data_IF_526640432433
#
_entry.id   IF_526640432433
#
_cell.length_a   1.000
_cell.length_b   1.000
_cell.length_c   1.000
_cell.angle_alpha   90.00
_cell.angle_beta   90.00
_cell.angle_gamma   90.00
#
_symmetry.space_group_name_H-M   'P 1'
#
loop_
_entity.id
_entity.type
_entity.pdbx_description
1 polymer ?
#
# COMPACT_ATOMS: atom_id res chain seq x y z
N UNK A 1 -21.89 27.01 -9.06
CA UNK A 1 -21.99 26.29 -9.08
C UNK A 1 -22.19 25.06 -9.05
N UNK A 2 -22.10 25.10 -9.48
CA UNK A 2 -22.11 24.34 -8.82
C UNK A 2 -22.25 23.62 -9.05
N UNK A 3 -22.26 23.14 -9.49
CA UNK A 3 -22.18 22.37 -9.19
C UNK A 3 -22.13 21.93 -8.57
N UNK A 4 -22.15 21.59 -8.81
CA UNK A 4 -22.22 20.52 -8.91
C UNK A 4 -22.42 19.85 -8.40
N UNK A 5 -21.79 20.41 -8.49
CA UNK A 5 -21.35 19.26 -8.63
C UNK A 5 -22.46 18.69 -8.48
N UNK A 6 -22.26 17.98 -9.09
CA UNK A 6 -22.79 17.45 -8.79
C UNK A 6 -22.77 16.21 -9.47
N UNK A 7 -21.83 15.31 -9.09
CA UNK A 7 -21.37 14.07 -9.34
C UNK A 7 -23.00 12.96 -8.69
N UNK A 8 -23.33 12.29 -9.68
CA UNK A 8 -24.56 11.44 -9.49
C UNK A 8 -23.89 10.39 -8.67
N UNK A 9 -22.96 10.22 -8.39
CA UNK A 9 -22.31 9.10 -7.50
C UNK A 9 -22.56 9.56 -6.20
N UNK A 10 -23.55 10.32 -6.14
CA UNK A 10 -23.43 10.71 -4.39
C UNK A 10 -22.14 12.19 -3.97
N UNK A 11 -22.03 12.55 -4.79
CA UNK A 11 -21.30 13.67 -4.85
C UNK A 11 -20.23 13.94 -4.02
N UNK A 12 -19.56 13.57 -4.22
CA UNK A 12 -18.11 13.30 -3.05
C UNK A 12 -17.41 15.06 -3.16
N UNK A 13 -18.29 16.21 -3.35
CA UNK A 13 -18.36 17.67 -3.69
C UNK A 13 -18.59 18.15 -3.25
N UNK A 14 -19.28 19.50 -2.55
CA UNK A 14 -18.26 19.74 -1.30
C UNK A 14 -18.42 18.77 -0.04
N UNK A 15 -17.49 18.94 0.33
CA UNK A 15 -17.57 18.97 1.94
C UNK A 15 -17.57 16.91 1.91
N UNK A 16 -17.05 16.38 1.36
CA UNK A 16 -15.79 15.35 1.27
C UNK A 16 -14.78 15.31 1.80
N UNK A 17 -13.92 14.13 2.39
CA UNK A 17 -13.06 14.45 3.03
C UNK A 17 -11.98 13.24 2.08
N UNK A 18 -11.25 13.35 2.10
CA UNK A 18 -9.80 12.19 1.70
C UNK A 18 -9.60 11.04 2.52
N UNK A 19 -9.83 10.24 2.07
CA UNK A 19 -9.73 8.80 3.44
C UNK A 19 -8.76 8.71 4.30
N UNK A 20 -9.52 8.73 5.42
CA UNK A 20 -8.55 8.83 7.09
C UNK A 20 -7.13 7.62 6.74
N UNK A 21 -6.25 7.74 7.82
CA UNK A 21 -5.39 6.43 7.68
C UNK A 21 -5.72 5.07 7.65
N UNK A 22 -7.46 5.14 8.99
CA UNK A 22 -8.13 4.16 9.52
C UNK A 22 -8.60 3.91 8.03
N UNK A 23 -9.64 4.37 7.20
CA UNK A 23 -9.93 4.01 6.22
C UNK A 23 -9.21 3.53 5.00
N UNK A 24 -8.04 4.22 4.75
CA UNK A 24 -7.10 3.21 4.15
C UNK A 24 -6.48 1.93 3.96
N UNK A 25 -6.48 1.75 5.60
CA UNK A 25 -6.20 0.58 6.25
C UNK A 25 -6.99 -0.62 5.68
N UNK A 26 -8.43 -0.09 5.98
CA UNK A 26 -9.56 -1.11 6.07
C UNK A 26 -9.52 -1.31 3.93
N UNK A 27 -9.50 -0.43 3.17
CA UNK A 27 -9.34 -0.87 1.78
C UNK A 27 -8.08 -1.56 1.88
N UNK A 28 -6.81 -1.44 2.20
CA UNK A 28 -5.87 -2.36 2.10
C UNK A 28 -5.99 -3.35 2.28
N UNK A 29 -6.58 -3.65 3.55
CA UNK A 29 -6.87 -4.82 3.82
C UNK A 29 -8.12 -5.82 3.03
N UNK A 30 -8.81 -5.03 2.92
CA UNK A 30 -9.93 -6.00 1.82
C UNK A 30 -8.78 -5.79 0.34
N UNK A 31 -8.11 -5.14 -0.11
CA UNK A 31 -7.26 -5.99 -1.38
C UNK A 31 -6.27 -6.91 -1.42
N UNK A 32 -5.63 -6.48 0.33
CA UNK A 32 -4.79 -7.61 0.78
C UNK A 32 -5.52 -9.17 0.23
N UNK A 33 -6.64 -9.26 1.26
CA UNK A 33 -7.35 -10.60 0.83
C UNK A 33 -7.89 -10.97 -0.36
N UNK A 34 -8.17 -10.47 -1.07
CA UNK A 34 -8.37 -10.25 -2.69
C UNK A 34 -7.19 -10.27 -3.47
N UNK A 35 -5.69 -10.80 -2.93
CA UNK A 35 -4.88 -10.36 -4.10
C UNK A 35 -4.97 -12.05 -4.50
N UNK A 36 -4.12 -12.14 -5.88
CA UNK A 36 -3.96 -13.60 -6.61
C UNK A 36 -2.99 -14.38 -5.56
N UNK A 37 -4.01 -15.25 -5.53
CA UNK A 37 -3.57 -16.60 -4.71
C UNK A 37 -1.55 -17.13 -4.95
N UNK A 38 -1.33 -16.51 -6.50
CA UNK A 38 0.30 -16.46 -6.30
C UNK A 38 1.15 -15.74 -5.43
N UNK A 39 0.53 -14.86 -5.09
CA UNK A 39 1.32 -13.98 -4.30
C UNK A 39 0.41 -14.02 -2.62
N UNK A 40 -0.40 -14.34 -2.34
CA UNK A 40 -0.88 -14.94 -1.14
C UNK A 40 0.13 -15.97 -0.68
N UNK A 41 0.06 -17.19 -1.77
CA UNK A 41 1.40 -18.10 -1.13
C UNK A 41 2.16 -17.77 -0.11
N UNK A 42 3.00 -16.50 -0.61
CA UNK A 42 4.02 -15.99 0.00
C UNK A 42 3.60 -15.64 1.56
N UNK A 43 3.01 -15.20 1.35
CA UNK A 43 2.49 -14.32 2.87
C UNK A 43 1.71 -14.97 3.67
N UNK A 44 1.98 -14.96 4.92
CA UNK A 44 0.58 -15.63 5.44
C UNK A 44 0.41 -14.81 7.08
N UNK A 45 1.44 -13.99 7.16
CA UNK A 45 0.88 -13.13 8.67
C UNK A 45 1.48 -11.57 8.17
N UNK A 46 0.88 -10.99 6.82
CA UNK A 46 1.21 -9.37 7.17
C UNK A 46 0.32 -8.67 7.66
N UNK A 47 0.91 -7.56 8.57
CA UNK A 47 0.03 -6.37 8.90
C UNK A 47 0.55 -5.44 7.92
N UNK A 48 -0.50 -5.05 7.81
CA UNK A 48 -0.61 -3.40 6.85
C UNK A 48 -0.78 -2.08 7.89
N UNK A 49 -0.06 -1.48 7.92
CA UNK A 49 0.05 0.23 8.38
C UNK A 49 -0.11 1.34 7.53
N UNK A 50 -1.00 2.11 8.02
CA UNK A 50 -1.11 3.26 6.85
C UNK A 50 -0.45 4.36 7.89
N UNK A 51 0.49 5.37 7.39
CA UNK A 51 1.12 6.51 7.88
C UNK A 51 0.77 7.69 7.34
N UNK A 52 1.28 8.77 8.14
CA UNK A 52 0.50 9.86 6.89
C UNK A 52 2.02 10.39 5.40
N UNK A 53 3.36 10.09 6.32
CA UNK A 53 4.73 9.89 5.41
C UNK A 53 5.77 8.99 5.95
N UNK A 54 6.53 8.55 5.15
CA UNK A 54 7.89 7.61 5.65
C UNK A 54 8.23 8.41 6.41
N UNK A 55 9.63 7.29 7.58
CA UNK A 55 10.09 7.82 8.43
C UNK A 55 11.63 8.70 7.33
N UNK A 56 12.19 9.73 8.19
CA UNK A 56 13.19 10.30 7.42
C UNK A 56 14.34 9.43 7.35
N UNK A 57 14.35 8.38 8.57
CA UNK A 57 15.64 7.46 7.90
C UNK A 57 15.35 6.18 6.93
N UNK A 58 13.83 6.06 7.10
CA UNK A 58 13.70 4.76 5.33
C UNK A 58 14.02 5.83 4.59
N UNK A 59 13.95 7.23 4.24
CA UNK A 59 13.85 7.45 2.84
C UNK A 59 15.11 7.60 2.55
N UNK A 60 15.90 7.81 3.64
CA UNK A 60 17.82 8.22 3.38
C UNK A 60 18.27 6.81 3.22
N UNK A 61 17.54 5.83 3.84
CA UNK A 61 18.48 4.18 3.70
C UNK A 61 17.78 3.68 2.20
N UNK A 62 16.48 4.27 1.60
CA UNK A 62 16.58 4.13 0.25
C UNK A 62 16.95 4.59 -0.90
N UNK A 63 17.35 6.16 -0.42
CA UNK A 63 17.95 6.88 -1.03
C UNK A 63 17.18 7.50 -1.69
N UNK A 64 15.64 7.96 -1.37
CA UNK A 64 14.71 8.73 -1.90
C UNK A 64 14.74 9.78 -1.95
N UNK A 65 14.67 11.06 -2.19
CA UNK A 65 14.65 12.50 -1.98
C UNK A 65 13.38 12.99 -1.68
N UNK A 66 12.94 13.65 -0.68
CA UNK A 66 11.78 13.80 -0.73
C UNK A 66 11.03 12.75 -0.28
N UNK A 67 9.82 13.44 0.38
CA UNK A 67 8.32 12.20 1.11
C UNK A 67 8.08 11.80 0.40
N UNK A 68 7.22 12.29 -0.39
CA UNK A 68 6.59 12.04 -1.63
C UNK A 68 6.88 10.90 -2.44
N UNK A 69 7.96 10.61 -2.26
CA UNK A 69 8.56 9.71 -3.37
C UNK A 69 8.27 8.39 -3.14
N UNK A 70 7.56 8.13 -2.21
CA UNK A 70 7.51 6.66 -1.54
C UNK A 70 6.11 6.30 -0.86
N UNK A 71 5.45 5.44 -2.06
CA UNK A 71 4.04 4.74 -1.63
C UNK A 71 4.16 4.02 -0.59
N UNK A 72 5.06 3.06 -0.47
CA UNK A 72 4.75 1.76 0.13
C UNK A 72 6.19 1.42 0.11
N UNK A 73 5.89 0.47 1.22
CA UNK A 73 7.36 -0.26 1.63
C UNK A 73 6.88 -1.56 2.55
N UNK A 74 7.73 -2.87 1.67
CA UNK A 74 7.29 -3.99 2.36
C UNK A 74 8.50 -4.51 3.32
N UNK A 75 8.67 -4.79 4.62
CA UNK A 75 9.24 -4.76 5.36
C UNK A 75 9.51 -6.13 6.16
N UNK A 76 10.06 -7.09 5.79
CA UNK A 76 10.25 -8.68 6.65
C UNK A 76 10.93 -8.48 7.71
N UNK A 77 10.40 -8.60 8.87
CA UNK A 77 11.25 -9.36 10.16
C UNK A 77 12.00 -10.34 10.16
N UNK A 78 13.23 -10.30 10.20
CA UNK A 78 14.22 -11.30 10.12
C UNK A 78 14.60 -12.36 11.47
N UNK A 79 13.95 -13.68 11.34
CA UNK A 79 13.91 -14.42 12.78
C UNK A 79 15.37 -14.12 13.19
N UNK A 80 16.37 -13.76 12.87
CA UNK A 80 17.96 -13.50 13.72
C UNK A 80 17.90 -12.13 14.37
N UNK A 81 16.98 -11.29 14.16
CA UNK A 81 16.73 -10.17 15.07
C UNK A 81 15.78 -10.53 16.56
N UNK A 82 15.20 -11.36 16.45
CA UNK A 82 14.51 -11.83 17.35
C UNK A 82 15.07 -12.18 18.56
N UNK A 83 14.76 -11.54 19.62
CA UNK A 83 15.29 -12.10 20.84
C UNK A 83 15.79 -13.64 21.14
N UNK A 84 16.73 -14.04 21.81
CA UNK A 84 16.61 -15.19 22.34
C UNK A 84 15.66 -15.82 23.20
N UNK A 85 15.24 -17.15 22.74
CA UNK A 85 13.57 -17.36 23.41
C UNK A 85 12.38 -16.83 23.23
N UNK A 86 12.20 -16.39 22.16
CA UNK A 86 10.97 -15.56 21.80
C UNK A 86 10.77 -15.87 20.63
N UNK A 87 9.49 -16.75 21.32
CA UNK A 87 9.00 -17.47 19.67
C UNK A 87 8.01 -16.93 19.05
N UNK A 88 7.92 -15.88 18.94
CA UNK A 88 7.48 -14.87 18.55
C UNK A 88 7.78 -14.86 17.15
N UNK A 89 6.58 -14.52 16.23
CA UNK A 89 6.47 -14.90 14.74
C UNK A 89 7.21 -13.89 14.35
N UNK A 90 7.64 -14.32 12.97
CA UNK A 90 8.06 -13.25 12.40
C UNK A 90 6.72 -12.45 11.76
N UNK A 91 6.77 -11.38 11.88
CA UNK A 91 5.46 -10.21 11.18
C UNK A 91 5.89 -9.66 10.38
N UNK A 92 5.58 -10.11 9.17
CA UNK A 92 5.76 -9.23 7.99
C UNK A 92 5.04 -7.90 8.34
N UNK A 93 5.34 -6.92 7.76
CA UNK A 93 4.77 -5.12 8.00
C UNK A 93 4.83 -4.74 6.11
N UNK A 94 3.74 -4.03 5.80
CA UNK A 94 3.64 -3.30 4.61
C UNK A 94 2.84 -1.80 5.17
N UNK A 95 3.66 -1.00 4.79
CA UNK A 95 3.62 0.13 5.28
C UNK A 95 3.26 0.90 4.20
N UNK A 96 1.97 1.61 4.08
CA UNK A 96 1.66 2.62 3.25
C UNK A 96 1.29 3.80 3.34
N UNK A 97 1.80 5.13 2.86
CA UNK A 97 1.87 6.18 3.01
C UNK A 97 0.65 7.45 2.73
N UNK A 98 0.21 7.84 3.57
CA UNK A 98 -1.44 8.14 2.60
C UNK A 98 -0.99 9.28 2.00
N UNK A 99 -0.02 10.27 2.42
CA UNK A 99 0.34 11.75 1.49
C UNK A 99 0.44 11.41 0.11
N UNK A 100 1.50 10.30 0.08
CA UNK A 100 2.19 10.06 -1.11
C UNK A 100 0.93 9.73 -1.83
N UNK A 101 0.07 8.49 -0.92
CA UNK A 101 -0.74 8.11 -1.78
C UNK A 101 -1.97 8.86 -2.78
N UNK A 102 -2.30 9.96 -1.67
CA UNK A 102 -2.86 10.73 -2.54
C UNK A 102 -2.57 11.47 -3.20
N UNK A 103 -1.38 12.25 -3.11
CA UNK A 103 -0.53 12.75 -4.04
C UNK A 103 -0.81 12.20 -5.73
N UNK A 104 -0.44 11.16 -5.35
CA UNK A 104 -0.35 10.58 -7.09
C UNK A 104 -1.69 9.82 -7.04
N UNK A 105 -2.68 9.58 -6.60
CA UNK A 105 -3.80 9.05 -6.82
C UNK A 105 -4.44 10.74 -7.57
N UNK A 106 -4.03 11.61 -7.11
CA UNK A 106 -4.66 12.79 -8.00
C UNK A 106 -4.03 12.99 -9.41
N UNK A 107 -3.09 12.47 -9.81
CA UNK A 107 -2.59 12.49 -10.80
C UNK A 107 -2.84 10.90 -11.49
N UNK A 108 -3.53 10.38 -11.48
CA UNK A 108 -3.86 9.00 -12.16
C UNK A 108 -5.12 9.13 -12.16
N UNK A 109 -5.14 8.33 -13.33
CA UNK A 109 -6.83 8.11 -13.73
C UNK A 109 -7.39 6.49 -13.24
N UNK A 110 -7.33 6.31 -12.00
CA UNK A 110 -7.80 5.41 -11.71
C UNK A 110 -8.37 5.43 -9.78
N UNK A 111 -8.92 4.15 -9.82
CA UNK A 111 -9.64 4.47 -8.25
C UNK A 111 -8.37 3.99 -7.59
N UNK A 112 -8.97 4.42 -6.05
CA UNK A 112 -7.78 4.44 -5.23
C UNK A 112 -7.90 3.20 -4.64
N UNK A 113 -8.66 2.67 -5.00
CA UNK A 113 -8.63 1.09 -4.40
C UNK A 113 -8.31 0.52 -5.29
N UNK A 114 -7.89 0.55 -6.40
CA UNK A 114 -6.55 0.09 -7.34
C UNK A 114 -5.70 0.05 -7.49
N UNK A 115 -5.46 1.95 -7.03
CA UNK A 115 -3.95 2.25 -6.98
C UNK A 115 -3.32 1.41 -5.44
N UNK A 116 -3.90 1.17 -4.17
CA UNK A 116 -3.65 0.39 -3.74
C UNK A 116 -3.18 -0.80 -3.84
N UNK A 117 -4.17 -1.06 -4.26
CA UNK A 117 -3.89 -2.66 -4.97
C UNK A 117 -2.26 -3.03 -5.99
N UNK A 118 -2.32 -1.90 -6.64
CA UNK A 118 -1.15 -2.09 -6.82
C UNK A 118 -0.01 -1.78 -6.65
N UNK A 119 -0.19 -1.33 -5.38
CA UNK A 119 1.43 -0.82 -5.07
C UNK A 119 1.65 -2.08 -3.75
N UNK A 120 0.55 -2.88 -3.29
CA UNK A 120 0.72 -4.17 -2.46
C UNK A 120 0.97 -5.29 -3.37
N UNK A 121 0.89 -5.45 -4.42
CA UNK A 121 1.02 -6.17 -6.11
C UNK A 121 2.72 -6.03 -5.45
N UNK A 122 2.85 -4.86 -5.45
CA UNK A 122 4.11 -4.45 -5.99
C UNK A 122 5.29 -4.67 -5.32
N UNK A 123 4.66 -4.11 -4.01
CA UNK A 123 5.76 -4.33 -2.76
C UNK A 123 5.85 -5.68 -2.62
N UNK A 124 4.64 -6.49 -2.53
CA UNK A 124 4.83 -8.40 -2.03
C UNK A 124 5.82 -8.40 -3.07
N UNK A 125 5.57 -8.19 -4.59
CA UNK A 125 6.28 -9.09 -5.92
C UNK A 125 7.93 -8.44 -5.34
N UNK A 126 8.44 -7.73 -5.02
CA UNK A 126 9.54 -7.36 -5.54
C UNK A 126 10.05 -7.66 -4.24
N UNK A 127 9.47 -7.90 -3.34
CA UNK A 127 10.01 -8.64 -2.03
C UNK A 127 10.77 -10.20 -2.35
N UNK A 128 9.30 -10.41 -3.01
CA UNK A 128 9.63 -11.62 -3.56
C UNK A 128 10.75 -12.67 -4.58
N UNK A 129 10.81 -11.02 -5.45
CA UNK A 129 11.99 -11.49 -6.62
C UNK A 129 11.32 -11.62 -7.57
N UNK A 130 10.05 -10.90 -7.89
CA UNK A 130 9.28 -11.34 -9.11
C UNK A 130 9.41 -10.24 -9.94
N UNK A 131 9.88 -9.97 -11.19
CA UNK A 131 10.01 -8.98 -11.98
C UNK A 131 8.49 -7.96 -12.07
N UNK A 132 8.59 -6.80 -13.11
CA UNK A 132 8.04 -5.86 -13.53
C UNK A 132 6.97 -6.83 -14.09
N UNK A 133 7.41 -7.26 -14.89
CA UNK A 133 6.90 -8.11 -15.92
C UNK A 133 5.70 -9.17 -15.33
N UNK A 134 6.30 -9.99 -14.69
CA UNK A 134 5.51 -11.17 -14.18
C UNK A 134 4.85 -10.33 -13.20
N UNK A 135 4.60 -9.15 -12.31
CA UNK A 135 3.53 -8.47 -11.78
C UNK A 135 2.97 -7.85 -12.24
N UNK A 136 3.19 -6.91 -13.66
CA UNK A 136 2.12 -6.88 -14.36
C UNK A 136 1.41 -7.87 -15.07
N UNK A 137 1.57 -8.99 -15.16
CA UNK A 137 0.98 -10.24 -15.68
C UNK A 137 -0.24 -10.74 -14.85
N UNK A 138 0.53 -10.88 -13.18
CA UNK A 138 -0.24 -10.95 -12.38
C UNK A 138 -1.74 -10.02 -11.90
N UNK A 139 -1.31 -8.77 -11.93
CA UNK A 139 -2.14 -8.10 -11.64
C UNK A 139 -3.88 -7.78 -12.71
N UNK A 140 -2.91 -7.99 -14.18
CA UNK A 140 -3.87 -7.86 -15.22
C UNK A 140 -4.88 -9.05 -15.21
N UNK A 141 -4.38 -10.30 -15.01
CA UNK A 141 -4.92 -11.87 -14.73
C UNK A 141 -5.98 -12.15 -13.63
N UNK A 142 -5.76 -10.72 -12.70
CA UNK A 142 -6.86 -11.11 -11.68
C UNK A 142 -8.29 -9.90 -11.64
#
# INVERSE_FOLDING_TARGET
MNAQSKDPSGSRWPGEKAPSTAEMEAIANSAYEALPKVLRDHVDNVMIRVSEFPDQDVLDELGIEGEYGLLGLYQGVSLDQKSLGDVATAIDMIFLYRQPLLAYWCEMDETLDGLIRHVLIHEIGHHFGYSDVDMDAIEMGS
#
